data_IF_919570116453
#
_entry.id   IF_919570116453
#
_cell.length_a   1.000
_cell.length_b   1.000
_cell.length_c   1.000
_cell.angle_alpha   90.00
_cell.angle_beta   90.00
_cell.angle_gamma   90.00
#
_symmetry.space_group_name_H-M   'P 1'
#
loop_
_entity.id
_entity.type
_entity.pdbx_description
1 polymer ?
#
# COMPACT_ATOMS: atom_id res chain seq x y z
N UNK A 1 5.98 -18.07 -31.72
CA UNK A 1 4.91 -17.15 -31.74
C UNK A 1 6.09 -16.07 -31.01
N UNK A 2 6.35 -14.47 -31.18
CA UNK A 2 7.13 -14.06 -30.62
C UNK A 2 6.68 -13.59 -29.14
N UNK A 3 7.63 -13.85 -28.26
CA UNK A 3 7.30 -13.32 -27.04
C UNK A 3 6.41 -12.32 -26.90
N UNK A 4 6.89 -11.26 -27.88
CA UNK A 4 6.80 -9.35 -27.73
C UNK A 4 5.38 -9.56 -28.03
N UNK A 5 4.96 -10.65 -28.80
CA UNK A 5 3.64 -10.12 -29.15
C UNK A 5 2.62 -10.55 -27.91
N UNK A 6 2.92 -11.90 -27.26
CA UNK A 6 2.11 -12.34 -26.30
C UNK A 6 2.20 -11.68 -25.35
N UNK A 7 3.04 -10.73 -24.79
CA UNK A 7 2.88 -9.61 -24.38
C UNK A 7 2.35 -8.49 -24.16
N UNK A 8 2.37 -8.08 -25.65
CA UNK A 8 1.62 -6.89 -25.91
C UNK A 8 -0.02 -7.18 -25.57
N UNK A 9 -0.39 -8.59 -25.92
CA UNK A 9 -1.75 -9.14 -25.99
C UNK A 9 -2.60 -9.47 -24.52
N UNK A 10 -1.27 -9.78 -23.41
CA UNK A 10 -1.92 -9.60 -21.99
C UNK A 10 -2.01 -8.28 -22.05
N UNK A 11 -0.88 -7.47 -22.08
CA UNK A 11 -1.19 -6.00 -21.61
C UNK A 11 -2.70 -5.34 -22.66
N UNK A 12 -3.03 -5.75 -23.97
CA UNK A 12 -4.17 -5.33 -24.36
C UNK A 12 -5.26 -5.60 -23.36
N UNK A 13 -5.22 -7.06 -22.49
CA UNK A 13 -6.24 -7.36 -21.70
C UNK A 13 -6.26 -6.51 -20.46
N UNK A 14 -5.17 -6.09 -20.10
CA UNK A 14 -5.08 -5.17 -18.76
C UNK A 14 -5.90 -3.17 -19.21
N UNK A 15 -5.31 -2.93 -20.32
CA UNK A 15 -5.53 -1.40 -21.11
C UNK A 15 -7.21 -1.65 -20.70
N UNK A 16 -7.60 -2.58 -21.47
CA UNK A 16 -9.08 -2.43 -21.72
C UNK A 16 -10.26 -3.60 -21.10
N UNK A 17 -9.75 -4.03 -20.04
CA UNK A 17 -9.96 -4.40 -19.00
C UNK A 17 -11.08 -5.82 -19.59
N UNK A 18 -10.44 -6.44 -20.30
CA UNK A 18 -10.96 -7.56 -20.82
C UNK A 18 -11.02 -8.85 -19.77
N UNK A 19 -12.55 -9.44 -19.48
CA UNK A 19 -12.52 -10.10 -18.75
C UNK A 19 -11.56 -11.75 -18.78
N UNK A 20 -11.55 -11.44 -19.90
CA UNK A 20 -10.80 -13.44 -19.84
C UNK A 20 -10.01 -13.15 -21.14
N UNK A 21 -8.40 -14.34 -21.31
CA UNK A 21 -7.61 -14.11 -22.34
C UNK A 21 -8.50 -14.50 -23.92
N UNK A 22 -9.54 -15.51 -23.29
CA UNK A 22 -10.37 -16.24 -24.24
C UNK A 22 -10.84 -15.13 -24.94
N UNK A 23 -11.72 -14.04 -24.64
CA UNK A 23 -12.35 -13.17 -24.92
C UNK A 23 -11.20 -12.12 -25.81
N UNK A 24 -10.15 -11.69 -24.57
CA UNK A 24 -9.32 -11.37 -25.71
C UNK A 24 -8.75 -11.48 -27.31
N UNK A 25 -8.35 -12.88 -27.12
CA UNK A 25 -8.25 -13.36 -28.33
C UNK A 25 -8.99 -13.50 -29.36
N UNK A 26 -10.69 -13.20 -29.30
CA UNK A 26 -11.30 -13.08 -29.87
C UNK A 26 -12.00 -12.02 -30.21
N UNK A 27 -11.35 -11.27 -29.14
CA UNK A 27 -11.84 -9.89 -29.81
C UNK A 27 -10.55 -9.36 -31.11
N UNK A 28 -9.40 -9.73 -30.63
CA UNK A 28 -8.33 -9.60 -31.21
C UNK A 28 -8.33 -9.63 -32.92
N UNK A 29 -9.30 -11.29 -33.07
CA UNK A 29 -9.17 -11.53 -34.45
C UNK A 29 -10.46 -10.71 -35.46
N UNK A 30 -11.08 -9.85 -34.79
CA UNK A 30 -12.14 -9.16 -35.20
C UNK A 30 -11.69 -7.50 -35.54
N UNK A 31 -11.12 -7.17 -34.69
CA UNK A 31 -10.38 -5.58 -34.06
C UNK A 31 -8.96 -5.56 -35.14
N UNK A 32 -9.35 -4.23 -36.10
CA UNK A 32 -8.15 -3.93 -37.19
C UNK A 32 -7.22 -3.09 -36.32
N UNK A 33 -7.46 -2.66 -35.04
CA UNK A 33 -6.44 -1.60 -34.31
C UNK A 33 -5.97 -2.38 -33.28
N UNK A 34 -6.64 -3.54 -32.87
CA UNK A 34 -5.55 -4.41 -32.19
C UNK A 34 -5.02 -5.12 -33.31
N UNK A 35 -4.64 -5.68 -34.41
CA UNK A 35 -4.31 -6.99 -34.87
C UNK A 35 -2.92 -5.59 -35.72
N UNK A 36 -3.08 -4.36 -36.04
CA UNK A 36 -2.25 -3.61 -36.37
C UNK A 36 -1.35 -3.72 -35.18
N UNK A 37 -1.63 -3.06 -34.11
CA UNK A 37 -0.78 -2.93 -32.83
C UNK A 37 0.15 -4.21 -32.99
N UNK A 38 -0.70 -5.36 -32.82
CA UNK A 38 0.45 -6.57 -32.70
C UNK A 38 1.43 -6.99 -33.95
N UNK A 39 0.51 -5.98 -35.21
CA UNK A 39 1.31 -6.90 -36.27
C UNK A 39 1.16 -8.17 -36.86
N UNK A 40 -0.59 -8.34 -36.27
CA UNK A 40 -0.65 -9.27 -36.96
C UNK A 40 -1.89 -9.05 -38.51
N UNK A 41 -1.21 -9.70 -40.01
CA UNK A 41 -2.43 -9.39 -40.90
C UNK A 41 -3.48 -9.70 -40.60
N UNK A 42 -4.64 -9.44 -41.55
CA UNK A 42 -6.02 -9.67 -41.98
C UNK A 42 -5.35 -11.32 -42.85
N UNK A 43 -6.15 -12.07 -42.08
CA UNK A 43 -5.73 -13.51 -42.44
C UNK A 43 -5.36 -14.80 -41.71
N UNK A 44 -3.94 -14.00 -41.18
CA UNK A 44 -3.59 -14.62 -40.27
C UNK A 44 -4.25 -14.86 -38.51
N UNK A 45 -3.84 -16.49 -38.37
CA UNK A 45 -4.28 -17.04 -36.76
C UNK A 45 -4.12 -16.18 -36.01
N UNK A 46 -4.64 -15.88 -35.00
CA UNK A 46 -4.18 -15.28 -33.77
C UNK A 46 -3.92 -16.77 -32.58
N UNK A 47 -2.84 -15.89 -31.70
CA UNK A 47 -2.55 -16.90 -30.69
C UNK A 47 -3.80 -17.85 -29.99
N UNK A 48 -3.55 -19.27 -30.00
CA UNK A 48 -4.84 -19.73 -28.84
C UNK A 48 -4.65 -19.15 -27.09
N UNK A 49 -5.53 -18.84 -26.71
CA UNK A 49 -5.57 -18.45 -24.99
C UNK A 49 -5.16 -19.25 -24.39
N UNK A 50 -5.21 -20.26 -24.77
CA UNK A 50 -3.97 -21.35 -23.64
C UNK A 50 -2.25 -21.21 -24.21
N UNK A 51 -2.12 -20.79 -25.03
CA UNK A 51 -0.80 -20.37 -25.44
C UNK A 51 -0.54 -19.78 -24.08
N UNK A 52 -1.10 -18.68 -23.36
CA UNK A 52 -0.70 -17.58 -22.43
C UNK A 52 -0.70 -18.32 -21.19
N UNK A 53 -1.27 -19.53 -20.58
CA UNK A 53 -1.22 -20.01 -19.49
C UNK A 53 0.33 -20.97 -19.69
N UNK A 54 0.37 -21.61 -20.55
CA UNK A 54 1.74 -22.72 -20.85
C UNK A 54 3.03 -21.36 -20.93
N UNK A 55 2.73 -20.43 -21.31
CA UNK A 55 4.10 -19.63 -21.56
C UNK A 55 4.23 -18.96 -19.74
N UNK A 56 3.32 -18.87 -19.38
CA UNK A 56 3.25 -18.16 -18.15
C UNK A 56 3.53 -19.36 -17.13
N UNK A 57 3.57 -20.65 -16.95
CA UNK A 57 3.87 -21.51 -16.01
C UNK A 57 5.22 -21.80 -16.51
N UNK A 58 5.90 -21.83 -17.91
CA UNK A 58 7.14 -22.29 -18.17
C UNK A 58 8.12 -21.32 -18.08
N UNK A 59 8.10 -19.73 -18.30
CA UNK A 59 8.89 -19.02 -18.88
C UNK A 59 8.68 -17.65 -18.12
N UNK A 60 7.48 -17.62 -17.72
CA UNK A 60 7.24 -16.13 -16.81
C UNK A 60 6.88 -15.93 -15.78
N UNK A 61 6.54 -17.10 -14.75
CA UNK A 61 5.86 -17.33 -13.21
C UNK A 61 7.28 -17.27 -12.33
N UNK A 62 8.28 -17.28 -12.26
CA UNK A 62 9.31 -16.79 -11.67
C UNK A 62 10.25 -16.00 -11.94
N UNK A 63 9.89 -15.33 -13.04
CA UNK A 63 10.83 -13.89 -13.68
C UNK A 63 10.40 -12.78 -12.94
N UNK A 64 11.14 -11.87 -13.06
CA UNK A 64 10.80 -10.50 -12.62
C UNK A 64 10.19 -9.24 -13.64
N UNK A 65 10.09 -9.91 -14.80
CA UNK A 65 9.67 -8.93 -16.25
C UNK A 65 8.17 -8.47 -15.88
N UNK A 66 7.50 -8.53 -15.37
CA UNK A 66 6.50 -7.69 -14.94
C UNK A 66 6.65 -6.72 -13.77
N UNK A 67 7.58 -6.83 -12.89
CA UNK A 67 8.14 -6.04 -11.96
C UNK A 67 8.67 -4.76 -12.94
N UNK A 68 9.85 -5.22 -13.40
CA UNK A 68 10.50 -4.70 -14.51
C UNK A 68 9.88 -3.92 -15.88
N UNK A 69 9.17 -3.97 -16.18
CA UNK A 69 8.05 -3.28 -16.93
C UNK A 69 7.45 -2.55 -16.89
N UNK A 70 6.53 -2.39 -15.15
CA UNK A 70 6.14 -1.41 -14.24
C UNK A 70 7.29 -0.42 -14.06
N UNK A 71 8.37 -1.33 -13.16
CA UNK A 71 9.27 0.07 -12.91
C UNK A 71 10.08 0.83 -14.10
N UNK A 72 9.99 0.32 -15.25
CA UNK A 72 10.52 1.10 -16.50
C UNK A 72 9.53 2.01 -16.97
N UNK A 73 8.37 1.78 -16.91
CA UNK A 73 7.10 2.84 -17.14
C UNK A 73 7.36 4.08 -15.65
N UNK A 74 7.26 3.89 -15.09
CA UNK A 74 7.62 4.81 -13.82
C UNK A 74 8.98 5.54 -13.99
N UNK A 75 10.13 5.12 -14.57
CA UNK A 75 11.54 5.61 -14.63
C UNK A 75 11.08 6.46 -16.14
N UNK A 76 10.34 6.12 -16.70
CA UNK A 76 10.01 6.90 -18.13
C UNK A 76 8.87 8.20 -17.48
N UNK A 77 7.91 7.92 -16.82
CA UNK A 77 7.68 9.67 -16.02
C UNK A 77 8.46 10.48 -15.30
N UNK A 78 9.11 9.64 -15.07
CA UNK A 78 10.35 10.75 -14.05
C UNK A 78 11.26 11.05 -15.18
N UNK A 79 11.39 10.59 -16.64
CA UNK A 79 12.42 11.44 -17.20
C UNK A 79 11.67 12.37 -18.12
N UNK A 80 10.46 12.17 -18.04
CA UNK A 80 9.48 13.08 -18.44
C UNK A 80 9.01 14.35 -17.86
N UNK A 81 9.37 14.21 -16.11
CA UNK A 81 9.41 15.41 -15.38
C UNK A 81 7.74 15.03 -14.94
N UNK A 82 7.13 13.78 -14.80
CA UNK A 82 5.66 13.70 -14.60
C UNK A 82 5.85 13.52 -12.67
N UNK A 83 6.65 13.16 -12.59
CA UNK A 83 6.86 13.07 -10.74
C UNK A 83 7.38 14.00 -10.21
N UNK A 84 7.20 13.96 -8.92
CA UNK A 84 7.82 15.06 -7.87
C UNK A 84 8.89 14.15 -7.17
N UNK A 85 8.62 13.06 -6.88
CA UNK A 85 9.38 12.45 -5.67
C UNK A 85 9.58 12.79 -4.25
N UNK A 86 8.84 13.73 -3.98
CA UNK A 86 8.47 14.34 -2.80
C UNK A 86 7.43 13.85 -2.14
N UNK A 87 6.11 14.04 -2.59
CA UNK A 87 4.88 14.09 -1.98
C UNK A 87 4.00 12.70 -2.82
N UNK A 88 3.27 11.91 -1.69
CA UNK A 88 3.07 10.64 -1.94
C UNK A 88 1.95 10.67 -1.27
N UNK A 89 0.59 9.79 -1.68
CA UNK A 89 -0.75 9.05 -0.96
C UNK A 89 -0.70 7.52 -1.33
N UNK A 90 -1.21 6.78 0.17
CA UNK A 90 -0.67 5.84 0.34
C UNK A 90 -2.05 5.19 0.68
N UNK A 91 -2.79 3.93 0.04
CA UNK A 91 -4.00 3.35 0.41
C UNK A 91 -4.02 2.39 0.11
N UNK A 92 -5.30 1.69 0.40
CA UNK A 92 -5.08 -0.09 -0.35
C UNK A 92 -6.82 -0.01 -0.67
N UNK A 93 -6.79 -0.79 -1.48
CA UNK A 93 -8.52 -1.51 -1.89
C UNK A 93 -8.17 -3.19 -1.79
N UNK A 94 -9.51 -3.53 -1.12
CA UNK A 94 -9.92 -4.73 -1.49
C UNK A 94 -10.65 -5.25 -2.88
N UNK A 95 -9.96 -6.24 -3.22
CA UNK A 95 -9.90 -7.00 -4.53
C UNK A 95 -10.93 -8.67 -4.93
N UNK A 96 -11.85 -8.62 -4.85
CA UNK A 96 -12.75 -10.07 -4.49
C UNK A 96 -11.95 -11.26 -5.51
N UNK A 97 -11.57 -12.27 -4.42
CA UNK A 97 -10.70 -13.46 -5.22
C UNK A 97 -11.88 -14.52 -5.72
N UNK A 98 -10.94 -14.99 -6.77
CA UNK A 98 -11.72 -16.03 -7.79
C UNK A 98 -12.14 -17.05 -6.66
N UNK A 99 -12.64 -17.14 -5.60
CA UNK A 99 -13.33 -17.75 -4.56
C UNK A 99 -14.77 -17.96 -4.45
N UNK A 100 -15.46 -19.39 -3.97
CA UNK A 100 -16.45 -19.38 -3.48
C UNK A 100 -16.17 -18.94 -1.78
N UNK A 101 -17.11 -18.13 -1.45
CA UNK A 101 -17.29 -17.64 0.04
C UNK A 101 -17.64 -18.59 0.99
N UNK A 102 -18.19 -19.93 0.58
CA UNK A 102 -19.32 -20.92 1.36
C UNK A 102 -17.98 -22.04 1.27
N UNK A 103 -16.99 -22.26 0.35
CA UNK A 103 -16.22 -23.14 0.52
C UNK A 103 -14.83 -22.98 1.29
N UNK A 104 -15.07 -23.45 2.20
CA UNK A 104 -13.68 -22.99 3.06
C UNK A 104 -13.52 -24.13 4.13
N UNK A 105 -12.07 -24.31 4.34
CA UNK A 105 -12.15 -25.25 5.87
C UNK A 105 -12.02 -24.05 6.83
N UNK A 106 -11.88 -24.14 8.69
CA UNK A 106 -11.31 -23.60 9.43
C UNK A 106 -10.20 -24.15 9.82
N UNK A 107 -9.34 -23.39 9.94
CA UNK A 107 -8.01 -23.72 10.22
C UNK A 107 -7.44 -23.16 11.56
N UNK A 108 -6.60 -23.61 12.71
CA UNK A 108 -6.00 -22.74 13.56
C UNK A 108 -4.62 -22.83 13.45
N UNK A 109 -4.26 -21.57 13.27
CA UNK A 109 -2.88 -20.81 12.94
C UNK A 109 -2.36 -20.48 14.32
N UNK A 110 -1.15 -21.03 14.24
CA UNK A 110 -0.77 -20.56 15.86
C UNK A 110 0.44 -19.61 15.32
N UNK A 111 0.58 -18.62 15.84
CA UNK A 111 1.67 -17.36 15.74
C UNK A 111 2.05 -16.90 16.94
N UNK A 112 3.45 -16.49 17.14
CA UNK A 112 4.21 -15.61 18.06
C UNK A 112 3.35 -14.40 17.92
N UNK A 113 2.71 -13.42 18.66
CA UNK A 113 2.28 -12.21 19.03
C UNK A 113 3.56 -11.36 18.55
N UNK A 114 3.39 -10.54 17.67
CA UNK A 114 4.09 -9.59 17.23
C UNK A 114 4.44 -8.66 18.22
N UNK A 115 5.72 -8.12 18.48
CA UNK A 115 6.39 -7.14 19.66
C UNK A 115 7.15 -6.29 18.98
N UNK A 116 6.97 -5.31 19.65
CA UNK A 116 8.01 -3.77 19.33
C UNK A 116 8.80 -4.09 19.99
N UNK A 117 10.02 -4.39 19.77
CA UNK A 117 11.30 -4.53 20.56
C UNK A 117 11.82 -3.38 20.97
N UNK A 118 11.72 -2.58 20.16
CA UNK A 118 12.46 -1.23 20.12
C UNK A 118 11.75 -0.07 21.42
N UNK A 119 10.36 0.00 21.07
CA UNK A 119 9.07 -0.08 22.66
C UNK A 119 9.54 -0.25 23.67
N UNK A 120 9.63 -1.79 24.24
CA UNK A 120 10.27 -2.51 24.98
C UNK A 120 11.61 -2.23 25.69
N UNK A 121 12.72 -2.00 24.95
CA UNK A 121 13.70 -1.37 25.33
C UNK A 121 14.08 0.28 25.65
N UNK A 122 12.96 1.05 25.46
CA UNK A 122 12.92 2.32 25.66
C UNK A 122 11.87 2.48 27.04
N UNK A 123 10.89 1.46 26.76
CA UNK A 123 10.26 1.36 28.54
C UNK A 123 11.56 1.08 29.66
N UNK A 124 12.18 -0.13 29.12
CA UNK A 124 13.14 -0.49 30.68
C UNK A 124 14.12 0.66 30.74
N UNK A 125 14.51 1.16 29.59
CA UNK A 125 15.83 1.92 29.68
C UNK A 125 15.08 3.64 30.59
N UNK A 126 14.02 3.92 30.27
CA UNK A 126 13.34 4.98 31.20
C UNK A 126 13.07 4.42 32.77
N UNK A 127 12.52 3.00 33.47
CA UNK A 127 12.31 2.02 34.20
C UNK A 127 13.40 2.34 34.78
N UNK A 128 14.74 1.96 34.56
CA UNK A 128 16.17 1.60 34.84
C UNK A 128 16.53 3.24 35.29
N UNK A 129 15.92 4.08 34.65
CA UNK A 129 16.28 5.69 34.03
C UNK A 129 15.68 6.11 36.02
N UNK A 130 14.38 5.59 36.69
CA UNK A 130 13.37 5.81 37.38
C UNK A 130 13.91 4.85 39.10
N UNK A 131 15.38 4.45 38.90
CA UNK A 131 15.83 2.75 39.59
C UNK A 131 14.67 1.78 39.80
N UNK A 132 14.55 1.74 38.93
CA UNK A 132 13.41 0.37 38.82
C UNK A 132 14.24 -0.50 38.15
N UNK A 133 13.60 -1.70 38.61
CA UNK A 133 13.47 -2.83 37.66
C UNK A 133 13.14 -3.35 36.20
N UNK A 134 13.94 -3.53 34.82
CA UNK A 134 13.53 -3.87 33.80
C UNK A 134 12.53 -4.71 33.99
N UNK A 135 11.62 -4.55 32.59
CA UNK A 135 10.33 -5.75 32.46
C UNK A 135 11.01 -6.54 32.07
N UNK A 136 10.51 -7.87 32.15
CA UNK A 136 10.29 -9.03 31.43
C UNK A 136 9.28 -8.96 30.36
N UNK A 137 9.83 -9.36 28.94
CA UNK A 137 8.89 -9.61 28.01
C UNK A 137 8.97 -11.14 27.12
N UNK A 138 7.52 -12.01 27.82
CA UNK A 138 8.04 -13.29 26.63
C UNK A 138 7.39 -13.23 25.50
N UNK A 139 7.28 -14.01 24.70
CA UNK A 139 6.55 -14.25 23.50
C UNK A 139 5.79 -14.92 23.56
N UNK A 140 4.91 -14.24 23.54
CA UNK A 140 3.38 -14.95 23.84
C UNK A 140 2.46 -15.21 22.51
N UNK A 141 2.27 -16.63 22.74
CA UNK A 141 1.83 -17.68 21.47
C UNK A 141 0.06 -17.28 21.01
N UNK A 142 0.04 -17.00 20.30
CA UNK A 142 -1.55 -16.70 19.90
C UNK A 142 -2.38 -17.74 18.90
N UNK A 143 -3.14 -17.90 19.53
CA UNK A 143 -4.45 -19.38 18.41
C UNK A 143 -5.09 -18.16 17.44
N UNK A 144 -4.90 -18.35 15.95
CA UNK A 144 -5.97 -17.62 15.28
C UNK A 144 -7.01 -18.41 14.66
N UNK A 145 -8.19 -18.56 14.78
CA UNK A 145 -9.39 -19.08 13.96
C UNK A 145 -9.27 -18.40 13.10
N UNK A 146 -8.70 -18.96 11.26
CA UNK A 146 -8.72 -18.28 10.12
C UNK A 146 -9.54 -19.05 9.00
N UNK A 147 -10.36 -18.52 8.37
CA UNK A 147 -11.49 -19.40 7.21
C UNK A 147 -10.15 -19.44 5.85
N UNK A 148 -9.71 -20.34 5.40
CA UNK A 148 -8.80 -20.98 4.22
C UNK A 148 -9.84 -21.12 2.79
N UNK A 149 -9.53 -20.51 2.12
CA UNK A 149 -10.75 -21.37 0.96
C UNK A 149 -10.18 -22.38 0.11
N UNK A 150 -11.07 -23.34 -0.23
CA UNK A 150 -10.39 -24.50 -0.59
C UNK A 150 -10.31 -24.20 -2.26
N UNK A 151 -10.62 -22.81 -3.22
CA UNK A 151 -10.47 -22.79 -4.29
C UNK A 151 -9.26 -22.18 -4.47
N UNK A 152 -9.03 -21.13 -3.50
CA UNK A 152 -7.63 -19.92 -3.33
C UNK A 152 -7.11 -19.74 -2.13
N UNK A 153 -6.56 -21.12 -1.57
CA UNK A 153 -5.45 -20.64 -0.58
C UNK A 153 -4.85 -19.84 0.08
N UNK A 154 -4.12 -19.00 -0.99
CA UNK A 154 -3.50 -17.78 -0.74
C UNK A 154 -4.79 -16.43 -0.42
N UNK A 155 -5.59 -16.39 -0.95
CA UNK A 155 -7.10 -15.60 -0.26
C UNK A 155 -7.31 -15.54 1.18
N UNK A 156 -7.10 -14.05 1.58
CA UNK A 156 -7.63 -13.52 2.62
C UNK A 156 -9.22 -13.43 3.05
N UNK A 157 -9.83 -14.42 4.20
CA UNK A 157 -10.71 -13.74 4.22
C UNK A 157 -11.54 -12.76 5.06
N UNK A 158 -11.89 -11.50 4.68
CA UNK A 158 -12.27 -10.02 4.94
C UNK A 158 -13.61 -10.47 5.69
N UNK A 159 -13.20 -9.62 6.79
CA UNK A 159 -14.93 -9.41 6.96
C UNK A 159 -15.20 -8.28 8.04
N UNK A 160 -15.80 -7.60 7.81
CA UNK A 160 -16.48 -6.14 8.66
C UNK A 160 -17.48 -5.49 8.24
N UNK A 161 -17.80 -5.17 9.43
CA UNK A 161 -19.83 -4.80 9.31
C UNK A 161 -19.62 -3.89 8.48
N UNK A 162 -20.76 -3.98 8.17
CA UNK A 162 -21.35 -3.46 6.76
C UNK A 162 -20.91 -3.05 5.93
N UNK A 163 -19.76 -4.13 5.05
CA UNK A 163 -19.32 -4.27 4.56
C UNK A 163 -18.99 -5.79 3.67
N UNK A 164 -19.15 -6.06 2.30
CA UNK A 164 -19.34 -7.57 1.93
C UNK A 164 -18.19 -8.46 2.52
N UNK A 165 -18.48 -9.43 2.93
CA UNK A 165 -17.68 -10.38 3.74
C UNK A 165 -17.44 -11.65 2.27
N UNK A 166 -15.54 -11.66 2.24
CA UNK A 166 -15.81 -13.03 1.39
C UNK A 166 -14.07 -13.23 1.34
N UNK A 167 -13.77 -14.12 0.69
CA UNK A 167 -12.31 -14.66 -0.21
C UNK A 167 -11.41 -12.91 -1.28
N UNK A 168 -10.46 -11.95 -0.39
CA UNK A 168 -10.32 -11.28 -1.21
C UNK A 168 -8.45 -10.87 -0.95
N UNK A 169 -7.88 -10.36 -1.74
CA UNK A 169 -6.96 -9.83 -1.77
C UNK A 169 -6.56 -8.50 -1.83
N UNK A 170 -5.73 -7.79 -0.87
CA UNK A 170 -5.56 -6.31 -0.76
C UNK A 170 -4.71 -5.81 -1.19
N UNK A 171 -4.86 -4.64 -2.30
CA UNK A 171 -3.93 -3.71 -3.21
C UNK A 171 -3.09 -2.88 -2.57
N UNK A 172 -2.09 -2.53 -2.09
CA UNK A 172 -1.33 -1.54 -1.65
C UNK A 172 -1.05 -0.50 -2.50
N UNK A 173 -1.49 0.92 -2.27
CA UNK A 173 -0.51 1.45 -3.96
C UNK A 173 -0.80 2.71 -3.25
N UNK A 174 0.62 3.40 -3.98
CA UNK A 174 1.54 4.49 -3.51
C UNK A 174 1.40 5.41 -4.63
N UNK A 175 1.05 6.51 -4.62
CA UNK A 175 0.77 7.70 -6.14
C UNK A 175 1.50 8.61 -5.63
N UNK A 176 2.53 9.17 -6.36
CA UNK A 176 2.90 10.66 -6.76
C UNK A 176 2.13 11.86 -6.92
N UNK A 177 2.16 12.55 -6.08
CA UNK A 177 1.28 13.76 -6.08
C UNK A 177 1.22 15.02 -7.33
N UNK A 178 2.11 15.06 -8.27
CA UNK A 178 2.15 15.79 -9.57
C UNK A 178 1.34 15.96 -10.22
N UNK A 179 1.60 14.22 -10.69
CA UNK A 179 0.84 14.09 -12.13
C UNK A 179 -0.09 12.66 -12.14
N UNK A 180 -0.45 12.45 -10.88
CA UNK A 180 -0.95 10.80 -10.59
C UNK A 180 -0.02 9.43 -10.96
N UNK A 181 0.91 9.64 -11.06
CA UNK A 181 1.73 8.53 -10.98
C UNK A 181 1.57 7.18 -10.01
N UNK A 182 1.40 6.47 -10.60
CA UNK A 182 0.89 5.17 -9.79
C UNK A 182 2.96 4.57 -9.45
N UNK A 183 3.53 4.70 -8.29
CA UNK A 183 4.81 4.70 -8.17
C UNK A 183 5.14 3.08 -7.44
N UNK A 184 4.32 2.70 -6.29
CA UNK A 184 4.17 1.28 -6.46
C UNK A 184 2.77 0.61 -6.20
N UNK A 185 2.62 -0.68 -6.55
CA UNK A 185 1.61 -1.74 -6.21
C UNK A 185 1.71 -2.90 -5.33
N UNK A 186 1.31 -3.47 -4.49
CA UNK A 186 1.49 -4.49 -3.55
C UNK A 186 0.55 -5.00 -3.28
N UNK A 187 0.78 -6.90 -3.98
CA UNK A 187 -0.73 -7.36 -3.33
C UNK A 187 -0.21 -8.06 -2.14
N UNK A 188 -1.29 -8.24 -1.22
CA UNK A 188 -1.35 -8.98 0.01
C UNK A 188 -2.88 -10.05 0.23
N UNK A 189 -2.56 -10.89 0.59
CA UNK A 189 -3.96 -11.70 1.55
C UNK A 189 -4.97 -9.96 1.66
N UNK A 190 -6.01 -10.83 1.70
CA UNK A 190 -7.41 -9.40 2.21
C UNK A 190 -7.66 -9.26 3.34
N UNK A 191 -7.05 -10.34 4.64
CA UNK A 191 -6.78 -10.38 5.80
C UNK A 191 -5.93 -9.51 6.45
N UNK A 192 -4.56 -9.05 5.53
CA UNK A 192 -3.86 -8.41 6.06
C UNK A 192 -3.82 -6.98 6.15
N UNK A 193 -3.42 -6.31 7.83
CA UNK A 193 -4.00 -5.05 7.74
C UNK A 193 -2.88 -3.62 6.70
N UNK A 194 -3.92 -3.13 6.52
CA UNK A 194 -2.75 -1.64 5.49
C UNK A 194 -1.70 -1.46 6.29
N UNK A 195 -1.77 -1.37 6.98
CA UNK A 195 -0.65 -0.49 7.86
C UNK A 195 0.73 -1.90 8.28
N UNK A 196 0.79 -2.67 7.65
CA UNK A 196 1.94 -3.93 7.70
C UNK A 196 2.82 -3.75 6.70
N UNK A 197 2.78 -3.47 5.58
CA UNK A 197 3.60 -3.89 4.45
C UNK A 197 4.53 -2.07 4.17
N UNK A 198 3.76 -0.72 5.18
CA UNK A 198 3.53 0.33 4.49
C UNK A 198 5.31 0.78 4.47
N UNK A 199 5.75 0.38 5.73
CA UNK A 199 7.40 0.93 5.68
C UNK A 199 8.02 -0.19 5.05
N UNK A 200 8.32 -1.33 4.23
CA UNK A 200 8.90 -1.87 3.71
C UNK A 200 8.86 -1.25 2.30
N UNK A 201 7.26 -0.83 1.78
CA UNK A 201 7.03 -0.27 0.45
C UNK A 201 7.63 0.99 0.48
N UNK A 202 7.43 1.75 1.54
CA UNK A 202 8.28 3.36 1.55
C UNK A 202 9.80 2.94 1.10
N UNK A 203 10.14 2.23 1.66
CA UNK A 203 11.77 2.41 1.75
C UNK A 203 12.00 1.77 0.13
N UNK A 204 11.11 0.50 -0.10
CA UNK A 204 11.04 0.14 -1.80
C UNK A 204 11.52 1.47 -2.58
N UNK A 205 10.40 2.21 -2.68
CA UNK A 205 10.40 3.17 -3.73
C UNK A 205 11.49 4.29 -3.11
N UNK A 206 12.03 4.38 -2.22
CA UNK A 206 12.65 5.70 -1.87
C UNK A 206 14.39 4.81 -2.45
N UNK A 207 14.78 3.55 -2.39
CA UNK A 207 15.53 2.73 -2.79
C UNK A 207 15.50 2.78 -4.30
N UNK A 208 14.08 2.41 -5.06
CA UNK A 208 14.20 1.93 -6.15
C UNK A 208 14.24 2.81 -7.67
N UNK A 209 13.58 3.98 -6.84
CA UNK A 209 13.72 5.35 -7.55
C UNK A 209 14.75 6.46 -7.33
N UNK A 210 15.35 6.61 -6.03
CA UNK A 210 16.03 7.54 -5.53
C UNK A 210 15.37 8.72 -4.74
N UNK A 211 13.92 8.43 -4.54
CA UNK A 211 12.89 9.50 -4.06
C UNK A 211 13.13 10.19 -3.00
N UNK A 212 12.98 11.51 -2.47
CA UNK A 212 13.59 11.95 -1.75
C UNK A 212 12.18 12.33 -0.62
N UNK A 213 11.70 11.49 -0.13
CA UNK A 213 10.42 11.24 0.86
C UNK A 213 10.10 12.63 1.71
N UNK A 214 9.48 13.66 1.73
CA UNK A 214 9.45 14.75 2.49
C UNK A 214 7.60 14.44 2.87
N UNK A 215 6.77 14.12 2.55
CA UNK A 215 4.87 14.22 2.89
C UNK A 215 4.48 13.11 2.38
N UNK A 216 3.72 12.98 3.00
CA UNK A 216 3.11 11.45 3.20
C UNK A 216 1.49 11.69 3.57
N UNK A 217 0.43 11.72 2.83
CA UNK A 217 -0.87 11.14 3.02
C UNK A 217 -1.58 9.93 3.15
N UNK A 218 -2.01 9.38 4.01
CA UNK A 218 -2.70 8.22 4.40
C UNK A 218 -3.51 8.28 5.28
N UNK A 219 -4.58 6.70 5.17
CA UNK A 219 -5.95 6.78 5.96
C UNK A 219 -5.94 6.50 7.52
N UNK A 220 -6.51 6.93 8.19
CA UNK A 220 -6.10 6.34 9.55
C UNK A 220 -5.98 5.01 9.87
N UNK A 221 -6.29 4.22 9.20
CA UNK A 221 -6.01 2.85 9.29
C UNK A 221 -4.17 2.51 9.24
N UNK A 222 -3.57 3.94 8.95
CA UNK A 222 -1.50 3.53 9.06
C UNK A 222 -1.16 4.12 10.32
N UNK A 223 -2.40 4.74 10.99
CA UNK A 223 -1.73 5.42 11.98
C UNK A 223 -1.33 4.63 13.34
N UNK A 224 -0.03 3.83 13.04
CA UNK A 224 0.20 3.25 13.86
C UNK A 224 1.85 3.11 14.69
N UNK A 225 1.98 3.44 15.53
CA UNK A 225 3.40 3.61 16.47
C UNK A 225 4.58 3.37 15.61
N UNK A 226 4.49 2.56 14.75
CA UNK A 226 5.66 1.75 13.81
C UNK A 226 5.66 3.11 12.76
N UNK A 227 4.75 3.96 12.28
CA UNK A 227 4.60 4.23 10.95
C UNK A 227 5.08 5.77 11.19
N UNK A 228 4.44 6.28 12.91
CA UNK A 228 4.44 7.65 13.42
C UNK A 228 6.26 7.54 13.03
N UNK A 229 7.22 6.25 14.19
CA UNK A 229 8.45 6.46 14.41
C UNK A 229 9.35 6.60 13.06
N UNK A 230 8.59 5.94 12.12
CA UNK A 230 9.27 6.17 10.73
C UNK A 230 9.26 7.51 10.11
N UNK A 231 8.10 8.19 10.26
CA UNK A 231 7.81 9.62 9.73
C UNK A 231 8.80 10.20 10.82
N UNK A 232 8.94 10.58 12.38
CA UNK A 232 10.04 11.46 13.02
C UNK A 232 11.22 11.32 12.16
N UNK A 233 11.76 10.07 11.95
CA UNK A 233 12.94 9.52 12.35
C UNK A 233 13.89 9.65 10.94
N UNK A 234 12.36 9.92 9.57
CA UNK A 234 12.96 10.29 8.35
C UNK A 234 12.50 11.44 7.97
N UNK A 235 12.28 12.56 9.20
CA UNK A 235 11.29 13.81 8.83
C UNK A 235 10.56 14.23 7.77
N UNK A 236 9.87 13.31 7.60
CA UNK A 236 8.27 13.28 6.83
C UNK A 236 7.38 14.02 7.50
N UNK A 237 6.68 14.91 6.78
CA UNK A 237 5.36 15.56 7.50
C UNK A 237 4.56 14.57 6.77
N UNK A 238 3.84 13.92 7.91
CA UNK A 238 2.92 12.70 7.75
C UNK A 238 1.59 13.40 8.05
N UNK A 239 0.20 12.74 7.42
CA UNK A 239 -0.85 13.69 7.58
C UNK A 239 -1.46 11.92 7.89
N UNK A 240 -2.05 11.70 8.36
CA UNK A 240 -3.10 10.51 8.89
C UNK A 240 -4.59 10.97 8.99
N UNK A 241 -5.40 9.91 8.46
CA UNK A 241 -6.98 10.68 8.11
C UNK A 241 -7.53 10.37 10.04
N UNK A 242 -8.74 11.24 9.92
CA UNK A 242 -9.10 10.99 11.64
C UNK A 242 -9.37 9.93 11.93
N UNK A 243 -9.19 9.64 13.32
CA UNK A 243 -9.52 8.27 14.18
C UNK A 243 -10.21 8.53 15.33
N UNK A 244 -11.49 8.68 15.92
CA UNK A 244 -12.06 8.97 17.47
C UNK A 244 -11.45 7.80 17.85
N UNK A 245 -10.72 8.25 19.05
CA UNK A 245 -10.37 7.10 20.43
C UNK A 245 -10.97 7.73 21.36
N UNK A 246 -11.47 6.46 22.28
CA UNK A 246 -12.36 6.63 23.55
C UNK A 246 -13.77 7.00 23.18
N UNK A 247 -14.52 6.85 24.62
CA UNK A 247 -15.53 7.12 24.60
C UNK A 247 -16.01 8.98 24.89
N UNK A 248 -16.91 9.62 24.55
CA UNK A 248 -16.97 11.35 24.14
C UNK A 248 -16.61 11.46 26.02
N UNK A 249 -16.74 10.72 27.07
CA UNK A 249 -16.65 11.17 28.46
C UNK A 249 -15.50 10.94 28.60
N UNK A 250 -14.52 9.71 28.19
CA UNK A 250 -13.14 9.96 28.16
C UNK A 250 -12.20 10.81 28.14
N UNK A 251 -12.66 11.33 26.97
CA UNK A 251 -11.78 12.72 26.06
C UNK A 251 -12.48 13.70 26.92
N UNK A 252 -13.83 14.52 27.30
CA UNK A 252 -13.98 14.91 28.37
C UNK A 252 -13.10 15.24 29.81
N UNK A 253 -12.96 13.84 30.14
CA UNK A 253 -12.07 13.77 31.37
C UNK A 253 -10.64 14.13 30.99
N UNK A 254 -9.99 13.74 29.47
CA UNK A 254 -8.83 13.84 29.23
C UNK A 254 -8.64 15.86 28.92
N UNK A 255 -9.87 16.39 28.60
CA UNK A 255 -9.12 17.45 28.47
C UNK A 255 -9.27 19.09 29.33
N UNK A 256 -9.74 17.94 30.75
CA UNK A 256 -9.96 19.09 31.72
C UNK A 256 -8.13 19.25 32.18
N UNK A 257 -7.33 18.50 31.99
CA UNK A 257 -6.18 18.50 32.09
C UNK A 257 -4.63 18.98 30.86
N UNK A 258 -3.64 19.85 31.10
CA UNK A 258 -2.87 20.38 30.07
C UNK A 258 -1.72 19.91 30.77
N UNK A 259 -1.04 19.26 29.68
CA UNK A 259 0.47 19.18 30.22
C UNK A 259 2.07 20.14 30.29
N UNK A 260 2.45 20.30 30.64
CA UNK A 260 3.42 20.65 30.94
C UNK A 260 4.68 20.07 30.80
N UNK A 261 5.55 20.66 29.25
CA UNK A 261 6.84 19.86 28.70
C UNK A 261 7.61 19.59 29.76
N UNK A 262 7.69 21.48 29.96
CA UNK A 262 9.16 21.77 30.75
C UNK A 262 9.37 21.22 31.65
N UNK A 263 8.43 20.49 32.93
CA UNK A 263 8.16 20.28 33.81
C UNK A 263 8.30 18.59 33.98
N UNK A 264 7.56 18.13 33.18
CA UNK A 264 7.12 16.75 32.81
C UNK A 264 5.54 16.63 33.80
N UNK A 265 4.71 17.58 33.98
CA UNK A 265 3.38 17.76 35.10
C UNK A 265 2.10 17.57 33.92
N UNK A 266 1.22 17.13 34.94
CA UNK A 266 0.26 17.85 34.40
C UNK A 266 -0.91 18.60 35.36
N UNK A 267 -1.59 19.78 34.86
CA UNK A 267 -2.49 20.70 35.73
C UNK A 267 -3.92 20.12 35.42
N UNK A 268 -4.90 20.45 36.36
CA UNK A 268 -6.50 20.48 36.21
C UNK A 268 -6.24 22.23 35.74
N UNK A 269 -7.33 21.93 34.54
CA UNK A 269 -7.15 23.65 34.30
C UNK A 269 -8.42 24.28 35.56
N UNK A 270 -9.50 23.99 35.90
CA UNK A 270 -10.31 24.60 36.74
C UNK A 270 -9.51 24.42 37.88
N UNK A 271 -8.74 23.60 38.34
CA UNK A 271 -8.82 23.74 40.08
C UNK A 271 -7.04 24.12 40.00
N UNK A 272 -6.60 24.14 39.30
CA UNK A 272 -4.84 24.37 39.01
C UNK A 272 -4.07 23.38 39.98
N UNK A 273 -4.65 22.13 40.18
CA UNK A 273 -4.10 21.13 40.92
C UNK A 273 -2.97 20.16 40.06
N UNK A 274 -1.78 19.97 40.46
CA UNK A 274 -0.81 19.31 39.72
C UNK A 274 -0.83 18.23 39.83
N UNK A 275 -0.78 17.13 38.87
CA UNK A 275 -0.47 16.08 38.95
C UNK A 275 1.12 15.28 38.41
N UNK A 276 2.05 15.08 39.63
CA UNK A 276 3.25 14.69 38.73
C UNK A 276 3.60 13.29 38.18
N UNK A 277 4.66 13.09 37.44
CA UNK A 277 5.21 11.62 37.36
C UNK A 277 5.73 11.21 38.40
N UNK A 278 5.28 10.18 38.72
CA UNK A 278 6.46 9.23 40.25
C UNK A 278 7.08 7.58 39.73
N UNK A 279 7.32 8.10 38.15
CA UNK A 279 8.26 7.02 37.83
C UNK A 279 7.61 5.57 36.88
N UNK A 280 6.19 5.83 37.46
CA UNK A 280 5.39 4.40 37.14
C UNK A 280 4.97 4.84 35.73
N UNK A 281 5.79 3.79 35.14
CA UNK A 281 5.63 3.14 33.51
C UNK A 281 4.77 1.83 33.60
N UNK A 282 3.89 1.73 32.80
CA UNK A 282 3.40 -0.21 32.28
C UNK A 282 4.07 -0.49 31.50
N UNK A 283 3.54 -1.70 30.69
CA UNK A 283 4.42 -2.41 29.82
C UNK A 283 4.19 -1.98 28.87
N UNK A 284 2.61 -0.92 28.21
CA UNK A 284 2.47 -0.68 27.28
C UNK A 284 3.07 1.02 26.95
N UNK A 285 4.10 1.21 27.80
CA UNK A 285 4.94 2.63 27.78
C UNK A 285 3.87 3.88 27.74
N UNK A 286 2.92 3.50 28.84
CA UNK A 286 2.37 4.51 29.96
C UNK A 286 2.73 5.10 31.21
N UNK A 287 3.18 6.46 30.95
CA UNK A 287 3.36 7.23 32.40
C UNK A 287 2.25 7.41 33.53
N UNK A 288 1.97 6.99 34.37
CA UNK A 288 0.96 7.79 35.17
C UNK A 288 1.81 8.43 36.19
N UNK A 289 0.87 9.90 36.10
CA UNK A 289 0.44 10.87 37.00
C UNK A 289 -0.55 10.87 37.95
N UNK A 290 0.23 11.16 38.62
CA UNK A 290 -1.19 11.30 40.07
C UNK A 290 -0.93 12.79 41.00
N UNK A 291 -2.17 12.94 41.18
CA UNK A 291 -2.00 13.93 42.63
C UNK A 291 -1.21 13.46 43.77
N UNK A 292 -1.51 14.49 44.69
CA UNK A 292 -0.67 14.47 46.08
C UNK A 292 -1.56 12.76 46.52
N UNK A 293 -2.81 13.15 46.42
CA UNK A 293 -3.66 12.02 47.14
C UNK A 293 -4.06 11.16 46.64
N UNK A 294 -4.09 10.65 44.89
CA UNK A 294 -3.72 9.72 44.21
C UNK A 294 -5.11 9.78 44.09
N UNK A 295 -5.98 10.30 44.15
CA UNK A 295 -7.44 10.61 43.73
C UNK A 295 -7.47 10.60 42.51
N UNK A 296 -6.75 12.01 41.76
CA UNK A 296 -7.23 11.59 40.04
C UNK A 296 -5.70 11.06 39.57
N UNK A 297 -5.73 10.53 38.39
CA UNK A 297 -4.76 9.80 37.54
C UNK A 297 -5.09 10.54 36.17
N UNK A 298 -4.03 10.76 35.44
CA UNK A 298 -3.27 10.95 34.29
C UNK A 298 -2.86 9.50 33.85
N UNK A 299 -2.83 9.29 32.43
CA UNK A 299 -1.79 8.11 31.58
C UNK A 299 -1.54 8.96 30.61
N UNK A 300 0.28 9.20 30.15
CA UNK A 300 0.34 9.36 28.92
C UNK A 300 1.79 8.59 28.23
N UNK A 301 1.47 8.39 27.60
CA UNK A 301 2.25 7.53 26.15
C UNK A 301 3.86 7.77 26.27
N UNK A 302 4.82 7.35 26.22
CA UNK A 302 6.15 7.69 26.43
C UNK A 302 6.17 8.79 25.05
N UNK A 303 5.67 8.47 23.90
CA UNK A 303 5.62 9.06 22.53
C UNK A 303 4.14 10.00 22.27
N UNK A 304 3.95 10.14 23.46
CA UNK A 304 2.26 11.27 22.98
C UNK A 304 2.87 12.34 22.58
N UNK A 305 3.97 12.78 22.50
CA UNK A 305 3.98 13.99 21.53
C UNK A 305 4.59 13.76 20.13
N UNK A 306 4.10 12.34 19.64
CA UNK A 306 4.31 12.23 18.48
C UNK A 306 2.47 12.32 17.68
N UNK A 307 1.89 11.83 18.49
CA UNK A 307 0.39 11.86 18.32
C UNK A 307 0.08 13.60 18.41
N UNK A 308 0.57 14.49 19.20
CA UNK A 308 0.81 15.74 18.91
C UNK A 308 1.11 16.17 17.86
N UNK A 309 2.22 15.85 17.62
CA UNK A 309 3.22 16.24 16.10
C UNK A 309 1.56 15.90 15.08
N UNK A 310 1.28 14.98 14.75
CA UNK A 310 0.51 14.31 13.57
C UNK A 310 -0.56 14.85 14.06
N UNK A 311 -1.30 15.36 14.89
CA UNK A 311 -3.03 16.16 15.20
C UNK A 311 -2.69 17.36 14.64
N UNK A 312 -0.99 18.38 14.66
CA UNK A 312 -0.93 19.24 14.74
C UNK A 312 -0.61 19.28 12.80
N UNK A 313 0.36 18.36 12.53
CA UNK A 313 0.64 18.17 10.88
C UNK A 313 -1.14 18.28 10.24
N UNK A 314 -2.21 17.14 10.86
CA UNK A 314 -3.68 17.11 10.27
C UNK A 314 -4.52 18.20 10.50
N UNK A 315 -4.21 19.24 11.54
CA UNK A 315 -5.42 20.29 11.33
C UNK A 315 -4.62 22.12 10.90
N UNK A 316 -3.34 21.45 10.59
CA UNK A 316 -2.30 22.69 9.75
C UNK A 316 -3.20 23.30 8.41
N UNK A 317 -3.20 24.28 7.75
CA UNK A 317 -3.88 24.29 6.18
C UNK A 317 -3.15 23.57 5.54
N UNK A 318 -1.85 23.00 5.47
CA UNK A 318 -0.70 22.33 4.80
C UNK A 318 -1.10 21.02 5.01
N UNK A 319 -1.74 20.57 6.10
CA UNK A 319 -2.18 19.14 6.19
C UNK A 319 -3.41 19.07 5.79
N UNK A 320 -4.71 19.89 6.05
CA UNK A 320 -5.90 19.80 5.21
C UNK A 320 -5.99 20.05 3.54
N UNK A 321 -5.04 20.33 3.27
CA UNK A 321 -4.88 20.69 1.82
C UNK A 321 -4.13 19.09 0.88
N UNK A 322 -3.60 18.65 1.95
CA UNK A 322 -2.68 17.72 1.41
C UNK A 322 -3.59 16.43 1.67
N UNK A 323 -4.75 15.73 3.02
CA UNK A 323 -4.77 15.12 3.09
C UNK A 323 -6.70 15.26 1.90
N UNK A 324 -6.91 16.15 1.68
CA UNK A 324 -7.85 16.41 0.55
C UNK A 324 -7.11 15.66 -0.56
N UNK A 325 -5.88 16.12 -1.01
CA UNK A 325 -5.71 15.57 -2.37
C UNK A 325 -5.64 14.22 -2.58
N UNK A 326 -5.51 13.84 -1.66
CA UNK A 326 -6.00 11.89 -1.22
C UNK A 326 -6.38 11.18 -2.14
N UNK A 327 -7.96 12.34 -2.25
CA UNK A 327 -9.06 11.40 -2.66
C UNK A 327 -8.79 11.64 -4.27
N UNK A 328 -7.69 12.72 -5.18
CA UNK A 328 -7.62 12.91 -6.35
C UNK A 328 -6.62 12.09 -6.96
N UNK A 329 -5.84 11.75 -5.91
CA UNK A 329 -4.55 10.59 -6.71
C UNK A 329 -5.47 9.23 -6.47
N UNK A 330 -4.86 8.66 -5.11
CA UNK A 330 -4.94 7.39 -4.82
C UNK A 330 -6.03 6.77 -4.92
N UNK A 331 -7.70 7.14 -4.27
CA UNK A 331 -8.55 6.86 -4.55
C UNK A 331 -9.14 6.83 -6.07
N UNK A 332 -8.57 8.15 -7.13
CA UNK A 332 -8.90 7.78 -8.46
C UNK A 332 -8.01 6.53 -9.28
N UNK A 333 -6.93 6.71 -9.02
CA UNK A 333 -6.35 5.12 -9.24
C UNK A 333 -7.03 4.01 -9.02
N UNK A 334 -7.65 3.58 -7.88
CA UNK A 334 -8.36 2.58 -7.50
C UNK A 334 -9.93 2.35 -8.19
N UNK A 335 -10.37 3.60 -8.47
CA UNK A 335 -11.55 4.38 -8.81
C UNK A 335 -11.27 4.03 -10.44
N UNK A 336 -10.16 4.20 -11.16
CA UNK A 336 -9.86 4.11 -12.88
C UNK A 336 -9.69 2.56 -12.83
N UNK A 337 -8.84 1.69 -12.26
CA UNK A 337 -8.58 0.53 -12.52
C UNK A 337 -9.83 -0.73 -11.94
N UNK A 338 -11.15 -0.13 -11.09
CA UNK A 338 -12.25 -0.82 -11.38
C UNK A 338 -13.04 -0.53 -12.41
N UNK A 339 -13.04 0.26 -12.96
CA UNK A 339 -14.08 0.86 -14.04
C UNK A 339 -13.42 0.52 -15.37
N UNK A 340 -12.65 1.12 -15.60
CA UNK A 340 -12.09 0.55 -17.12
C UNK A 340 -10.90 -0.04 -17.32
N UNK A 341 -10.93 -1.29 -16.13
CA UNK A 341 -9.12 -2.11 -16.31
C UNK A 341 -9.82 -3.80 -15.75
N UNK A 342 -10.81 -3.53 -15.61
CA UNK A 342 -11.88 -4.85 -14.62
C UNK A 342 -11.36 -5.26 -13.28
N UNK A 343 -10.91 -4.50 -12.56
CA UNK A 343 -10.35 -4.73 -11.65
C UNK A 343 -10.97 -5.16 -10.41
N UNK A 344 -12.14 -5.32 -10.67
CA UNK A 344 -13.37 -5.94 -9.33
C UNK A 344 -12.74 -6.59 -8.64
N UNK A 345 -12.60 -7.82 -9.58
CA UNK A 345 -12.25 -9.09 -9.29
C UNK A 345 -11.01 -9.96 -9.64
N UNK A 346 -10.57 -10.86 -8.89
CA UNK A 346 -9.44 -11.00 -9.37
C UNK A 346 -9.39 -12.31 -10.56
N UNK A 347 -9.00 -12.37 -11.88
CA UNK A 347 -8.81 -12.89 -12.57
C UNK A 347 -8.08 -14.30 -12.48
N UNK A 348 -7.19 -14.26 -11.62
CA UNK A 348 -6.35 -15.42 -11.32
C UNK A 348 -6.30 -15.33 -9.81
N UNK A 349 -6.07 -16.64 -9.40
CA UNK A 349 -5.73 -16.83 -7.89
C UNK A 349 -4.07 -17.34 -7.56
N UNK A 350 -4.14 -17.27 -6.54
CA UNK A 350 -2.70 -17.06 -5.34
C UNK A 350 -2.14 -15.60 -5.98
N UNK A 351 -1.23 -15.05 -5.23
CA UNK A 351 -0.76 -13.54 -4.73
C UNK A 351 -0.26 -13.33 -5.86
N UNK A 352 0.55 -14.10 -6.01
CA UNK A 352 1.93 -13.78 -7.24
C UNK A 352 1.69 -13.32 -8.59
N UNK A 353 0.64 -14.46 -9.19
CA UNK A 353 -0.21 -13.96 -10.18
C UNK A 353 -1.27 -12.83 -10.02
N UNK A 354 -1.78 -12.28 -9.38
CA UNK A 354 -2.50 -11.47 -8.89
C UNK A 354 -1.59 -9.94 -8.87
N UNK A 355 -0.52 -9.87 -8.09
CA UNK A 355 0.72 -9.37 -8.12
C UNK A 355 1.33 -8.82 -9.69
N UNK A 356 1.65 -9.77 -10.35
CA UNK A 356 2.08 -9.79 -11.84
C UNK A 356 0.90 -9.22 -12.54
N UNK A 357 -0.50 -9.52 -12.48
CA UNK A 357 -1.36 -8.54 -13.42
C UNK A 357 -1.82 -6.97 -12.78
N UNK A 358 -1.60 -6.99 -11.35
CA UNK A 358 -1.64 -5.82 -11.09
C UNK A 358 -0.64 -4.52 -11.35
N UNK A 359 0.69 -5.00 -11.41
CA UNK A 359 1.98 -4.14 -12.10
C UNK A 359 1.37 -3.53 -13.44
N UNK A 360 0.69 -4.83 -14.12
CA UNK A 360 0.76 -4.64 -15.58
C UNK A 360 -0.53 -3.57 -16.03
N UNK A 361 -2.00 -3.77 -15.08
CA UNK A 361 -2.77 -2.59 -14.72
C UNK A 361 -2.42 -1.46 -14.42
N UNK A 362 -1.62 -1.05 -13.30
CA UNK A 362 -0.64 -0.04 -12.77
C UNK A 362 0.45 0.68 -14.05
N UNK A 363 0.80 -0.08 -14.66
CA UNK A 363 1.63 0.35 -16.06
C UNK A 363 0.73 0.59 -16.59
N UNK A 364 -0.40 0.11 -17.02
CA UNK A 364 -1.30 0.49 -18.48
C UNK A 364 -2.07 2.77 -17.92
N UNK A 365 -2.20 2.11 -16.61
CA UNK A 365 -2.75 3.76 -15.93
C UNK A 365 -1.79 4.71 -16.42
N UNK A 366 -0.43 4.39 -16.06
CA UNK A 366 0.84 5.20 -15.69
C UNK A 366 0.42 5.77 -17.42
N UNK A 367 0.73 4.72 -18.27
CA UNK A 367 1.02 5.04 -19.83
C UNK A 367 0.17 5.56 -20.40
N UNK A 368 -1.30 5.81 -20.26
CA UNK A 368 -2.39 6.63 -20.24
C UNK A 368 -2.56 8.13 -19.74
N UNK A 369 -1.39 8.04 -18.52
CA UNK A 369 -1.62 9.35 -17.42
C UNK A 369 -0.36 10.10 -18.25
N UNK A 370 0.88 9.25 -18.78
CA UNK A 370 2.05 9.78 -19.44
C UNK A 370 1.13 10.54 -20.66
N UNK A 371 0.64 9.74 -21.53
CA UNK A 371 0.14 10.36 -22.68
C UNK A 371 -0.40 11.56 -22.50
N UNK A 372 -1.76 11.14 -21.72
CA UNK A 372 -2.49 12.81 -21.57
C UNK A 372 -1.81 13.83 -21.01
N UNK A 373 -0.83 13.76 -20.30
CA UNK A 373 -0.22 14.82 -19.78
C UNK A 373 0.75 15.60 -20.73
N UNK A 374 1.37 14.83 -21.21
CA UNK A 374 2.50 15.08 -22.32
C UNK A 374 2.02 16.07 -23.46
N UNK A 375 0.25 15.73 -23.57
CA UNK A 375 -0.30 16.47 -24.69
C UNK A 375 -0.28 17.82 -23.96
N UNK A 376 -0.82 18.20 -22.94
CA UNK A 376 -1.07 19.51 -22.46
C UNK A 376 -0.30 19.91 -21.79
N UNK A 377 1.40 19.80 -22.33
CA UNK A 377 2.60 20.39 -22.16
C UNK A 377 2.83 20.97 -23.67
N UNK A 378 2.46 20.83 -24.35
CA UNK A 378 2.30 21.28 -25.80
C UNK A 378 3.88 20.54 -26.40
N UNK A 379 4.28 19.80 -25.66
CA UNK A 379 5.45 18.71 -26.39
C UNK A 379 4.44 17.69 -26.99
N UNK A 380 5.23 17.51 -28.05
CA UNK A 380 4.90 16.61 -29.42
C UNK A 380 4.29 15.51 -28.75
N UNK A 381 2.81 14.95 -28.99
CA UNK A 381 2.22 13.76 -28.42
C UNK A 381 3.41 12.73 -28.58
N UNK A 382 3.67 12.36 -27.42
CA UNK A 382 4.93 10.60 -27.16
C UNK A 382 3.72 10.13 -27.99
N UNK A 383 3.58 9.80 -29.13
CA UNK A 383 2.58 9.29 -29.58
C UNK A 383 2.78 7.24 -28.67
N UNK A 384 2.11 7.32 -28.17
CA UNK A 384 1.85 5.77 -27.91
C UNK A 384 2.64 4.73 -28.65
N UNK A 385 3.01 4.77 -29.37
CA UNK A 385 3.98 4.16 -30.28
C UNK A 385 5.50 4.67 -29.63
N UNK A 386 5.76 5.45 -28.98
CA UNK A 386 6.94 5.63 -29.03
C UNK A 386 7.78 5.08 -27.54
N UNK A 387 6.33 5.22 -26.72
CA UNK A 387 6.31 4.60 -25.27
C UNK A 387 6.08 3.03 -25.31
N UNK A 388 5.60 2.61 -26.09
CA UNK A 388 5.48 1.15 -27.02
C UNK A 388 6.59 0.84 -27.56
N UNK A 389 7.40 1.47 -28.36
CA UNK A 389 8.78 1.15 -29.17
C UNK A 389 9.77 1.20 -27.67
N UNK A 390 10.03 1.77 -26.66
CA UNK A 390 10.84 1.74 -25.60
C UNK A 390 10.73 0.40 -25.13
N UNK A 391 9.43 -0.09 -24.73
CA UNK A 391 8.79 -1.06 -23.98
C UNK A 391 8.95 -2.03 -25.04
N UNK A 392 8.71 -2.05 -26.52
CA UNK A 392 9.02 -3.26 -26.73
C UNK A 392 11.01 -3.98 -26.97
N UNK A 393 11.36 -2.53 -26.98
CA UNK A 393 12.70 -2.78 -26.86
C UNK A 393 13.70 -3.15 -25.52
N UNK A 394 12.96 -2.80 -24.57
CA UNK A 394 12.94 -3.35 -23.16
C UNK A 394 12.72 -4.77 -23.16
N UNK A 395 11.46 -5.19 -23.77
CA UNK A 395 10.61 -6.78 -23.61
C UNK A 395 12.16 -7.56 -24.71
N UNK A 396 12.65 -7.25 -25.77
CA UNK A 396 13.57 -7.99 -26.32
C UNK A 396 14.53 -7.86 -25.42
N UNK A 397 15.37 -7.04 -25.25
CA UNK A 397 16.45 -6.98 -23.70
C UNK A 397 16.58 -8.08 -22.71
N UNK A 398 15.38 -7.77 -22.43
CA UNK A 398 15.03 -8.63 -21.08
C UNK A 398 14.59 -10.46 -21.75
N UNK A 399 14.06 -10.51 -22.57
CA UNK A 399 13.92 -12.43 -23.24
C UNK A 399 15.05 -12.91 -23.65
N UNK A 400 16.18 -11.37 -24.39
CA UNK A 400 17.15 -12.04 -25.39
C UNK A 400 18.09 -12.37 -23.85
N UNK A 401 18.12 -11.78 -22.89
CA UNK A 401 19.09 -11.91 -21.88
C UNK A 401 18.34 -13.20 -20.99
N UNK A 402 17.18 -13.97 -21.08
CA UNK A 402 16.92 -14.99 -20.79
C UNK A 402 17.39 -16.22 -21.63
N UNK A 403 17.60 -16.30 -22.62
CA UNK A 403 17.76 -16.87 -23.81
C UNK A 403 19.33 -17.31 -23.95
N UNK A 404 19.98 -16.20 -23.26
CA UNK A 404 21.49 -16.44 -22.78
C UNK A 404 21.64 -17.08 -21.26
N UNK A 405 20.70 -17.50 -20.35
CA UNK A 405 21.09 -17.65 -19.26
C UNK A 405 20.23 -19.36 -19.71
N UNK A 406 19.83 -19.65 -20.80
CA UNK A 406 19.34 -20.98 -21.24
C UNK A 406 19.74 -21.66 -21.86
N UNK A 407 20.49 -21.52 -22.42
CA UNK A 407 21.31 -22.12 -23.61
C UNK A 407 22.46 -22.01 -23.06
#
# INVERSE_FOLDING_TARGET
IDPVVLFKIVFIQALDGLKSMRQTCKKIKVDAEYRWFLGIPFGKDTPHFSTFSKNYERRFKDSDIFEEIFVEIVNQAIKYNLVDGTTFYTDSTHKKANANKNKYDDEIVTSIKERRKWLEEEINEERIKQGRKPFEYKDEIEEKHIKVSKTDKESGYYHRDNKEKGFMYLDHRTVDDKCNIIVDAYITKGNVHDSVPFIDRAEYIKHKFGFDIKKYGVDSGYLTLDIKKYFIENNIFGVFGYRRYGTPESRKEKNKYEYVKELDIYYEKETGEVLEYKGLIDKNGYKKYENTDKTKVVRRHIHEEWNEIFRENRLSKEGKELYQKRKEHVERSFADSKQNHGYRYAMYKGVKKNQHYTWLICAAQNMKNIAIKNDNVGKKPLALSSILYKFIKILKKIINLNRKIYS
#
